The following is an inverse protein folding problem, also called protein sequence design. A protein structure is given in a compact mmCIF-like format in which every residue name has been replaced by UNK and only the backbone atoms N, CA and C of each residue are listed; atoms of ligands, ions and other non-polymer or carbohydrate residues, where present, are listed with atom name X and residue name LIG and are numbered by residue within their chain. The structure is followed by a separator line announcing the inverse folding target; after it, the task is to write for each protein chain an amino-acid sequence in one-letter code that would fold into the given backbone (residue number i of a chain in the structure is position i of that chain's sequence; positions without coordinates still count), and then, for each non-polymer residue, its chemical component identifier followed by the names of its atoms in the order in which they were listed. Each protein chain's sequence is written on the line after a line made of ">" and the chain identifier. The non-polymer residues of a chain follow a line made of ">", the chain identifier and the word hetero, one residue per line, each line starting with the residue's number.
data_IF_045285542568
#
_entry.id   IF_045285542568
#
_cell.length_a   1.000
_cell.length_b   1.000
_cell.length_c   1.000
_cell.angle_alpha   90.00
_cell.angle_beta   90.00
_cell.angle_gamma   90.00
#
_symmetry.space_group_name_H-M   'P 1'
#
loop_
_entity.id
_entity.type
_entity.pdbx_description
1 polymer ?
#
# COMPACT_ATOMS: atom_id res chain seq x y z
N UNK A 1 90.91 29.04 35.75
CA UNK A 1 89.30 28.97 35.72
C UNK A 1 88.68 29.23 34.63
N UNK A 2 89.44 29.70 33.09
CA UNK A 2 88.31 30.03 32.44
C UNK A 2 88.24 29.04 31.66
N UNK A 3 88.81 27.84 31.26
CA UNK A 3 87.94 26.65 30.37
C UNK A 3 86.93 25.92 30.61
N UNK A 4 86.52 26.22 32.19
CA UNK A 4 85.41 25.19 32.45
C UNK A 4 83.88 26.24 32.25
N UNK A 5 84.21 27.36 31.95
CA UNK A 5 83.56 28.49 31.77
C UNK A 5 82.52 28.35 30.52
N UNK A 6 83.62 28.03 29.60
CA UNK A 6 83.41 28.07 28.26
C UNK A 6 82.68 26.59 27.95
N UNK A 7 82.99 25.82 28.58
CA UNK A 7 82.10 24.57 28.27
C UNK A 7 80.98 24.63 29.05
N UNK A 8 80.77 25.04 30.48
CA UNK A 8 79.12 25.00 30.61
C UNK A 8 78.17 26.04 29.89
N UNK A 9 78.98 27.11 29.38
CA UNK A 9 78.12 28.12 28.49
C UNK A 9 77.67 27.23 27.00
N UNK A 10 78.64 26.23 26.64
CA UNK A 10 78.19 25.40 25.32
C UNK A 10 77.34 24.19 25.46
N UNK A 11 77.21 23.96 27.00
CA UNK A 11 76.36 23.06 27.26
C UNK A 11 75.03 23.64 27.59
N UNK A 12 74.84 24.50 28.49
CA UNK A 12 73.86 25.23 28.44
C UNK A 12 72.95 25.78 26.79
N UNK A 13 73.80 26.30 25.63
CA UNK A 13 73.85 26.70 24.29
C UNK A 13 73.04 25.65 23.56
N UNK A 14 73.44 24.06 24.15
CA UNK A 14 73.23 23.08 22.97
C UNK A 14 71.95 22.54 23.85
N UNK A 15 71.68 22.88 25.17
CA UNK A 15 70.80 22.73 26.15
C UNK A 15 69.57 23.19 25.60
N UNK A 16 69.56 24.34 25.37
CA UNK A 16 68.29 25.20 24.85
C UNK A 16 68.38 24.70 23.15
N UNK A 17 69.08 24.89 22.42
CA UNK A 17 68.96 24.13 20.98
C UNK A 17 68.10 23.53 20.97
N UNK A 18 68.04 22.16 21.77
CA UNK A 18 67.31 20.88 21.74
C UNK A 18 65.94 20.93 22.82
N UNK A 19 65.94 21.92 23.51
CA UNK A 19 64.47 21.99 24.08
C UNK A 19 64.06 22.81 22.96
N UNK A 20 64.11 23.61 22.57
CA UNK A 20 63.22 24.88 21.13
C UNK A 20 63.16 23.42 20.45
N UNK A 21 64.33 22.67 19.99
CA UNK A 21 64.37 21.56 18.72
C UNK A 21 62.98 20.53 19.03
N UNK A 22 62.85 20.33 20.35
CA UNK A 22 61.93 19.32 21.15
C UNK A 22 60.28 19.52 20.87
N UNK A 23 60.57 21.23 21.45
CA UNK A 23 58.98 22.18 21.33
C UNK A 23 58.47 21.89 20.40
N UNK A 24 59.66 22.31 19.04
CA UNK A 24 58.79 22.61 18.01
C UNK A 24 58.47 21.61 17.31
N UNK A 25 59.36 20.61 17.76
CA UNK A 25 58.99 19.21 16.94
C UNK A 25 57.69 18.28 17.44
N UNK A 26 57.54 18.43 18.63
CA UNK A 26 56.44 18.21 19.13
C UNK A 26 55.17 18.67 18.93
N UNK A 27 55.07 20.63 19.04
CA UNK A 27 53.88 20.68 17.77
C UNK A 27 54.14 20.40 16.83
N UNK A 28 54.43 20.02 15.67
CA UNK A 28 54.39 19.78 14.37
C UNK A 28 54.18 18.45 14.33
N UNK A 29 54.84 17.64 15.21
CA UNK A 29 54.62 16.19 14.76
C UNK A 29 53.44 15.48 16.02
N UNK A 30 53.05 16.07 16.72
CA UNK A 30 52.22 15.47 17.66
C UNK A 30 50.70 16.49 17.90
N UNK A 31 51.43 17.68 17.73
CA UNK A 31 49.57 18.77 17.98
C UNK A 31 48.94 18.86 16.93
N UNK A 32 49.74 19.21 15.94
CA UNK A 32 49.43 19.70 14.47
C UNK A 32 48.26 18.40 13.82
N UNK A 33 49.00 17.00 13.95
CA UNK A 33 48.40 15.51 13.20
C UNK A 33 47.14 15.60 14.55
N UNK A 34 47.15 16.01 15.68
CA UNK A 34 45.75 15.91 16.08
C UNK A 34 44.45 16.41 15.94
N UNK A 35 45.29 17.63 15.83
CA UNK A 35 43.35 18.52 15.08
C UNK A 35 43.21 18.03 13.78
N UNK A 36 43.88 17.86 13.00
CA UNK A 36 43.54 17.41 11.38
C UNK A 36 42.65 16.18 11.57
N UNK A 37 43.34 15.44 12.31
CA UNK A 37 42.50 13.95 12.62
C UNK A 37 40.96 14.15 12.94
N UNK A 38 40.72 15.24 13.91
CA UNK A 38 39.62 15.43 14.96
C UNK A 38 38.39 16.18 13.92
N UNK A 39 39.53 16.82 12.85
CA UNK A 39 38.06 17.59 11.73
C UNK A 39 37.74 16.56 10.66
N UNK A 40 38.58 15.67 10.53
CA UNK A 40 38.48 14.83 9.39
C UNK A 40 37.60 13.73 9.78
N UNK A 41 38.06 13.28 10.95
CA UNK A 41 36.74 12.31 12.08
C UNK A 41 35.36 12.74 11.85
N UNK A 42 35.18 13.71 12.58
CA UNK A 42 33.88 15.16 12.33
C UNK A 42 33.65 15.60 11.46
N UNK A 43 33.96 15.39 10.14
CA UNK A 43 33.54 15.62 8.46
C UNK A 43 32.85 14.07 8.19
N UNK A 44 33.79 13.13 8.65
CA UNK A 44 33.54 11.80 8.07
C UNK A 44 32.39 11.24 8.81
N UNK A 45 32.08 11.57 9.73
CA UNK A 45 30.88 11.00 10.75
C UNK A 45 29.29 12.10 10.08
N UNK A 46 29.40 13.61 9.97
CA UNK A 46 28.51 14.10 9.85
C UNK A 46 28.49 13.38 8.13
N UNK A 47 29.24 13.12 7.43
CA UNK A 47 28.76 12.23 5.79
C UNK A 47 28.21 11.22 6.00
N UNK A 48 28.45 10.30 7.39
CA UNK A 48 27.84 8.81 7.04
C UNK A 48 26.60 8.72 7.91
N UNK A 49 26.45 9.89 8.77
CA UNK A 49 24.79 10.05 9.38
C UNK A 49 24.28 10.90 8.72
N UNK A 50 25.01 11.51 7.23
CA UNK A 50 23.64 12.52 6.34
C UNK A 50 23.38 11.04 5.46
N UNK A 51 24.31 10.11 4.79
CA UNK A 51 23.95 9.30 3.90
C UNK A 51 23.08 8.38 4.59
N UNK A 52 23.06 7.78 6.08
CA UNK A 52 22.25 6.88 6.70
C UNK A 52 20.88 7.46 7.09
N UNK A 53 20.51 8.83 7.25
CA UNK A 53 19.10 9.60 7.07
C UNK A 53 18.91 9.35 5.75
N UNK A 54 19.43 9.68 4.04
CA UNK A 54 19.20 9.91 3.08
C UNK A 54 18.76 8.42 3.02
N UNK A 55 19.06 7.19 3.28
CA UNK A 55 18.97 5.57 3.23
C UNK A 55 17.53 5.53 3.48
N UNK A 56 17.40 5.78 5.03
CA UNK A 56 16.55 5.74 5.73
C UNK A 56 15.38 6.36 5.68
N UNK A 57 15.25 8.07 5.14
CA UNK A 57 14.22 8.36 4.06
C UNK A 57 13.57 7.71 2.54
N UNK A 58 15.12 7.23 1.87
CA UNK A 58 14.44 6.33 1.07
C UNK A 58 13.59 5.30 0.92
N UNK A 59 14.12 4.41 1.99
CA UNK A 59 13.04 3.20 2.45
C UNK A 59 12.11 3.56 2.79
N UNK A 60 11.84 4.74 3.74
CA UNK A 60 10.10 5.33 4.19
C UNK A 60 9.82 5.41 2.96
N UNK A 61 9.25 6.12 2.38
CA UNK A 61 9.24 6.59 0.95
C UNK A 61 8.53 5.32 0.04
N UNK A 62 9.75 4.42 -0.15
CA UNK A 62 9.64 3.33 -0.81
C UNK A 62 8.45 2.42 -0.02
N UNK A 63 8.47 2.05 1.30
CA UNK A 63 7.57 1.56 1.82
C UNK A 63 5.80 2.28 1.64
N UNK A 64 6.21 3.52 1.94
CA UNK A 64 4.92 4.24 2.26
C UNK A 64 4.37 4.14 0.90
N UNK A 65 5.12 4.44 -0.41
CA UNK A 65 4.71 4.09 -1.58
C UNK A 65 3.88 2.67 -2.02
N UNK A 66 4.38 1.33 -1.34
CA UNK A 66 4.52 -0.02 -1.68
C UNK A 66 2.80 0.18 -0.78
N UNK A 67 2.89 0.54 0.20
CA UNK A 67 1.30 0.61 1.42
C UNK A 67 0.27 1.42 0.69
N UNK A 68 0.54 2.35 -0.14
CA UNK A 68 -0.50 3.45 -0.66
C UNK A 68 -0.73 2.53 -2.17
N UNK A 69 -0.43 1.81 -3.16
CA UNK A 69 -0.46 1.04 -3.99
C UNK A 69 -0.78 -0.41 -3.31
N UNK A 70 -0.47 -1.21 -2.15
CA UNK A 70 -1.44 -2.00 -1.75
C UNK A 70 -3.28 -1.90 -1.34
N UNK A 71 -2.88 -0.47 -0.54
CA UNK A 71 -4.57 0.10 0.13
C UNK A 71 -5.34 0.50 -1.56
N UNK A 72 -4.76 1.13 -2.70
CA UNK A 72 -5.19 1.14 -3.66
C UNK A 72 -6.00 -0.48 -4.28
N UNK A 73 -4.64 -1.76 -4.50
CA UNK A 73 -5.54 -2.96 -4.90
C UNK A 73 -6.58 -3.46 -3.51
N UNK A 74 -6.47 -3.01 -2.21
CA UNK A 74 -7.31 -3.62 -1.99
C UNK A 74 -8.80 -3.29 -1.48
N UNK A 75 -8.91 -1.79 -2.12
CA UNK A 75 -9.94 -0.93 -1.93
C UNK A 75 -10.75 -1.40 -3.40
N UNK A 76 -9.99 -1.64 -4.71
CA UNK A 76 -10.38 -2.12 -5.85
C UNK A 76 -11.00 -3.41 -5.48
N UNK A 77 -10.25 -4.54 -4.79
CA UNK A 77 -10.83 -6.13 -4.26
C UNK A 77 -11.87 -5.89 -3.95
N UNK A 78 -12.40 -4.80 -3.07
CA UNK A 78 -13.19 -4.74 -1.75
C UNK A 78 -14.73 -3.80 -2.72
N UNK A 79 -14.35 -3.40 -3.73
CA UNK A 79 -15.57 -2.41 -4.39
C UNK A 79 -15.72 -3.73 -5.47
N UNK A 80 -15.07 -4.76 -6.37
CA UNK A 80 -15.45 -5.82 -7.33
C UNK A 80 -16.05 -7.17 -6.64
N UNK A 81 -15.96 -7.25 -5.27
CA UNK A 81 -16.07 -8.04 -4.25
C UNK A 81 -17.68 -7.72 -3.90
N UNK A 82 -18.12 -6.82 -3.90
CA UNK A 82 -19.31 -6.13 -3.29
C UNK A 82 -19.95 -6.03 -4.64
N UNK A 83 -19.46 -5.57 -5.86
CA UNK A 83 -20.40 -5.58 -7.21
C UNK A 83 -20.89 -7.11 -7.19
N UNK A 84 -19.69 -7.92 -7.03
CA UNK A 84 -20.03 -9.45 -7.78
C UNK A 84 -21.28 -9.96 -6.76
N UNK A 85 -21.01 -9.78 -5.08
CA UNK A 85 -21.84 -9.94 -3.88
C UNK A 85 -23.46 -9.61 -4.91
N UNK A 86 -23.73 -8.10 -5.22
CA UNK A 86 -24.79 -7.96 -5.71
C UNK A 86 -25.10 -7.97 -6.57
N UNK A 87 -24.53 -8.50 -7.94
CA UNK A 87 -24.86 -9.44 -8.44
C UNK A 87 -25.80 -10.69 -8.35
N UNK A 88 -25.01 -11.53 -7.46
CA UNK A 88 -25.40 -12.97 -7.25
C UNK A 88 -26.96 -12.54 -6.63
N UNK A 89 -26.36 -11.78 -5.58
CA UNK A 89 -28.07 -11.60 -4.72
C UNK A 89 -29.31 -11.58 -5.58
N UNK A 90 -29.05 -10.19 -6.84
CA UNK A 90 -29.90 -10.32 -7.45
C UNK A 90 -30.72 -10.74 -8.41
N UNK A 91 -28.86 -11.37 -8.74
CA UNK A 91 -30.01 -13.41 -9.54
C UNK A 91 -30.71 -13.91 -9.05
N UNK A 92 -30.45 -14.05 -7.45
CA UNK A 92 -30.96 -14.97 -6.56
C UNK A 92 -32.65 -14.51 -6.65
N UNK A 93 -33.22 -13.28 -6.03
CA UNK A 93 -33.63 -12.35 -6.32
C UNK A 93 -34.60 -12.58 -7.43
N UNK A 94 -34.11 -12.63 -8.36
CA UNK A 94 -34.96 -12.69 -9.60
C UNK A 94 -35.19 -14.13 -9.95
N UNK A 95 -34.60 -15.22 -9.58
CA UNK A 95 -34.88 -16.50 -9.40
C UNK A 95 -36.46 -16.88 -8.96
N UNK A 96 -36.17 -15.89 -7.50
CA UNK A 96 -37.12 -16.46 -6.25
C UNK A 96 -38.52 -15.74 -7.09
N UNK A 97 -38.11 -14.52 -8.01
CA UNK A 97 -39.52 -14.03 -8.24
C UNK A 97 -40.03 -14.78 -9.66
N UNK A 98 -39.09 -15.38 -10.65
CA UNK A 98 -39.85 -15.88 -11.58
C UNK A 98 -40.26 -16.95 -11.01
N UNK A 99 -39.88 -17.79 -10.15
CA UNK A 99 -40.54 -18.73 -9.56
C UNK A 99 -42.06 -19.20 -8.91
N UNK A 100 -41.83 -18.08 -7.78
CA UNK A 100 -43.20 -17.76 -7.46
C UNK A 100 -44.45 -17.07 -8.73
N UNK A 101 -43.85 -16.62 -9.79
CA UNK A 101 -44.91 -16.27 -10.85
C UNK A 101 -45.41 -17.85 -11.77
N UNK A 102 -44.18 -18.49 -11.67
CA UNK A 102 -44.68 -19.65 -12.38
C UNK A 102 -45.39 -20.97 -11.51
N UNK A 103 -45.18 -20.79 -10.05
CA UNK A 103 -45.97 -21.10 -9.46
C UNK A 103 -47.50 -20.43 -9.33
N UNK A 104 -47.34 -19.47 -9.34
CA UNK A 104 -48.61 -18.87 -9.19
C UNK A 104 -49.74 -19.23 -10.48
N UNK A 105 -48.74 -18.74 -12.04
CA UNK A 105 -49.37 -19.25 -13.16
C UNK A 105 -50.05 -21.14 -13.37
N UNK A 106 -49.18 -21.65 -12.32
CA UNK A 106 -49.45 -23.16 -12.52
C UNK A 106 -50.24 -22.92 -11.54
N UNK A 107 -50.30 -22.59 -10.51
CA UNK A 107 -52.14 -22.53 -9.10
C UNK A 107 -53.27 -22.29 -10.11
N UNK A 108 -53.00 -20.99 -10.94
CA UNK A 108 -53.97 -20.65 -11.14
C UNK A 108 -54.41 -21.18 -12.77
N UNK A 109 -53.89 -22.36 -13.59
CA UNK A 109 -53.91 -23.32 -14.55
C UNK A 109 -54.42 -24.54 -13.90
N UNK A 110 -54.19 -24.85 -12.81
CA UNK A 110 -54.85 -26.13 -12.10
C UNK A 110 -55.92 -26.20 -11.29
N UNK A 111 -56.30 -24.55 -11.09
CA UNK A 111 -57.77 -24.56 -10.79
C UNK A 111 -58.81 -24.36 -11.47
N UNK A 112 -58.58 -23.97 -12.84
CA UNK A 112 -58.86 -23.93 -14.11
C UNK A 112 -59.69 -25.59 -14.42
N UNK A 113 -61.08 -25.57 -14.39
CA UNK A 113 -61.94 -26.60 -14.43
C UNK A 113 -61.86 -27.40 -15.33
N UNK A 114 -61.18 -26.72 -16.89
CA UNK A 114 -60.78 -27.42 -17.99
C UNK A 114 -59.43 -27.93 -18.23
N UNK A 115 -58.84 -27.85 -17.13
CA UNK A 115 -57.01 -27.76 -17.30
C UNK A 115 -56.76 -29.79 -16.82
N UNK A 116 -55.90 -29.90 -17.13
CA UNK A 116 -55.03 -31.31 -16.33
C UNK A 116 -53.95 -30.51 -15.66
N UNK A 117 -53.73 -31.28 -14.40
CA UNK A 117 -52.33 -30.96 -14.35
C UNK A 117 -51.19 -31.32 -14.82
N UNK A 118 -50.98 -32.40 -15.62
CA UNK A 118 -50.14 -32.13 -16.40
C UNK A 118 -49.49 -31.89 -17.47
N UNK A 119 -51.19 -31.33 -17.69
CA UNK A 119 -51.30 -29.80 -19.41
C UNK A 119 -50.66 -28.36 -18.46
N UNK A 120 -50.96 -28.16 -17.63
CA UNK A 120 -49.88 -27.11 -16.44
C UNK A 120 -48.46 -27.33 -16.18
N UNK A 121 -48.58 -28.12 -15.82
CA UNK A 121 -46.79 -28.48 -15.41
C UNK A 121 -45.82 -28.91 -16.92
N UNK A 122 -46.97 -29.16 -17.91
CA UNK A 122 -45.96 -28.78 -18.99
C UNK A 122 -45.69 -27.31 -20.06
N UNK A 123 -46.98 -26.87 -19.79
CA UNK A 123 -47.26 -25.49 -20.19
C UNK A 123 -46.14 -24.43 -19.11
N UNK A 124 -45.93 -24.56 -17.78
CA UNK A 124 -45.09 -23.74 -16.58
C UNK A 124 -44.43 -24.79 -16.02
N UNK A 125 -43.42 -24.88 -16.11
CA UNK A 125 -42.29 -25.94 -16.14
C UNK A 125 -42.05 -24.89 -14.70
N UNK A 126 -42.14 -25.17 -13.70
CA UNK A 126 -41.65 -24.06 -12.19
C UNK A 126 -40.05 -24.68 -12.01
N UNK A 127 -39.19 -23.42 -12.52
CA UNK A 127 -38.25 -23.70 -12.44
C UNK A 127 -37.59 -23.29 -10.82
N UNK A 128 -36.23 -24.32 -10.52
CA UNK A 128 -35.80 -23.93 -9.11
C UNK A 128 -35.29 -22.57 -8.77
N UNK A 129 -35.83 -22.53 -7.18
CA UNK A 129 -35.30 -20.40 -6.95
C UNK A 129 -33.97 -20.71 -6.81
N UNK A 130 -32.84 -21.12 -7.34
CA UNK A 130 -31.58 -21.30 -7.45
C UNK A 130 -31.13 -22.10 -8.76
N UNK A 131 -30.49 -20.94 -9.13
CA UNK A 131 -29.57 -21.27 -10.32
C UNK A 131 -30.21 -21.51 -11.62
N UNK A 132 -31.47 -20.74 -11.50
CA UNK A 132 -32.23 -20.82 -12.33
C UNK A 132 -32.11 -20.19 -13.75
N UNK A 133 -32.31 -20.24 -14.91
CA UNK A 133 -32.28 -19.66 -16.20
C UNK A 133 -33.04 -18.82 -16.26
N UNK A 134 -32.83 -17.16 -16.01
CA UNK A 134 -33.17 -16.23 -16.55
C UNK A 134 -33.43 -15.86 -17.28
N UNK A 135 -34.75 -15.16 -18.25
CA UNK A 135 -35.37 -14.40 -19.76
C UNK A 135 -33.84 -13.55 -19.93
N UNK A 136 -33.70 -13.72 -21.54
CA UNK A 136 -31.91 -13.15 -21.83
C UNK A 136 -32.45 -11.32 -21.11
N UNK A 137 -33.45 -10.60 -21.54
CA UNK A 137 -33.70 -9.26 -20.91
C UNK A 137 -33.66 -9.20 -19.61
N UNK A 138 -33.61 -10.12 -18.60
CA UNK A 138 -32.90 -9.84 -16.94
C UNK A 138 -31.86 -10.25 -17.07
N UNK A 139 -31.13 -10.81 -17.47
CA UNK A 139 -29.75 -11.85 -17.42
C UNK A 139 -28.90 -10.68 -17.68
N UNK A 140 -28.85 -10.14 -19.15
CA UNK A 140 -28.24 -9.34 -19.86
C UNK A 140 -28.14 -8.05 -19.18
N UNK A 141 -29.25 -7.52 -18.65
CA UNK A 141 -29.42 -6.21 -17.62
C UNK A 141 -28.55 -6.23 -16.34
N UNK A 142 -28.49 -7.69 -15.49
CA UNK A 142 -27.84 -8.14 -14.17
C UNK A 142 -26.31 -7.93 -15.21
N UNK A 143 -26.06 -8.30 -16.06
CA UNK A 143 -24.74 -8.56 -16.30
C UNK A 143 -23.79 -7.23 -16.79
N UNK A 144 -24.76 -6.81 -17.46
CA UNK A 144 -24.68 -5.29 -17.58
C UNK A 144 -24.10 -4.52 -16.35
N UNK A 145 -25.24 -4.40 -15.80
CA UNK A 145 -24.97 -3.72 -14.04
C UNK A 145 -23.77 -4.00 -13.21
N UNK A 146 -23.64 -5.59 -13.29
CA UNK A 146 -22.38 -5.47 -12.50
C UNK A 146 -20.66 -5.00 -13.26
N UNK A 147 -20.90 -5.13 -14.90
CA UNK A 147 -19.68 -4.67 -15.73
C UNK A 147 -19.62 -3.57 -15.80
N UNK A 148 -20.84 -2.67 -15.34
CA UNK A 148 -21.06 -1.05 -14.98
C UNK A 148 -20.13 -0.87 -14.00
N UNK A 149 -20.66 -1.42 -12.59
CA UNK A 149 -20.05 -1.37 -11.60
C UNK A 149 -18.77 -1.86 -11.40
N UNK A 150 -17.98 -2.83 -11.91
CA UNK A 150 -16.94 -3.41 -12.17
C UNK A 150 -16.35 -2.18 -12.85
N UNK A 151 -16.23 -1.73 -14.10
CA UNK A 151 -15.73 -0.37 -14.62
C UNK A 151 -15.99 1.23 -13.71
N UNK A 152 -16.72 1.16 -12.75
CA UNK A 152 -16.59 2.60 -11.56
C UNK A 152 -15.52 1.99 -10.57
N UNK A 153 -15.73 0.42 -10.19
CA UNK A 153 -14.01 0.24 -9.13
C UNK A 153 -13.00 0.44 -10.16
N UNK A 154 -12.64 0.44 -11.25
CA UNK A 154 -11.61 0.86 -12.13
C UNK A 154 -10.98 2.27 -12.08
N UNK A 155 -12.13 3.17 -12.57
CA UNK A 155 -12.42 4.56 -12.90
C UNK A 155 -11.92 5.00 -11.19
N UNK A 156 -12.69 4.60 -10.08
CA UNK A 156 -12.03 4.99 -8.69
C UNK A 156 -10.92 4.77 -8.49
N UNK A 157 -9.97 3.62 -8.43
CA UNK A 157 -8.70 3.14 -8.34
C UNK A 157 -7.78 3.89 -8.97
N UNK A 158 -8.20 4.14 -10.49
CA UNK A 158 -7.47 5.03 -11.14
C UNK A 158 -6.93 6.99 -10.81
N UNK A 159 -8.58 6.65 -10.71
CA UNK A 159 -8.76 8.68 -10.27
C UNK A 159 -8.83 9.05 -8.87
N UNK A 160 -8.44 7.78 -8.23
CA UNK A 160 -8.09 8.25 -6.94
C UNK A 160 -8.95 8.62 -5.93
N UNK A 161 -10.23 9.06 -5.90
CA UNK A 161 -11.28 9.55 -4.99
C UNK A 161 -11.41 8.11 -4.43
N UNK A 162 -11.45 8.54 -2.91
CA UNK A 162 -11.80 7.85 -1.91
C UNK A 162 -13.59 7.94 -2.23
N UNK A 163 -14.35 7.09 -2.20
CA UNK A 163 -15.53 7.37 -2.06
C UNK A 163 -15.89 7.83 -0.90
N UNK A 164 -16.36 9.39 -0.49
CA UNK A 164 -16.44 10.06 0.32
C UNK A 164 -17.86 9.24 1.25
N UNK A 165 -17.54 9.47 2.55
CA UNK A 165 -18.85 9.18 3.45
C UNK A 165 -19.84 9.53 3.23
N UNK A 166 -20.90 9.01 2.35
CA UNK A 166 -21.95 10.07 2.24
C UNK A 166 -22.89 8.95 1.33
N UNK A 167 -23.34 7.55 2.38
CA UNK A 167 -24.91 7.56 1.91
C UNK A 167 -24.43 5.88 2.52
N UNK A 168 -24.61 6.38 4.14
CA UNK A 168 -25.41 5.76 5.07
C UNK A 168 -27.49 5.50 4.99
N UNK A 169 -27.58 5.11 4.41
CA UNK A 169 -29.23 5.39 4.62
C UNK A 169 -29.53 5.07 5.56
N UNK A 170 -29.92 6.33 6.71
CA UNK A 170 -31.05 6.40 7.68
C UNK A 170 -32.37 6.31 7.17
N UNK A 171 -32.93 5.00 7.62
CA UNK A 171 -34.39 4.52 7.70
C UNK A 171 -34.85 3.32 7.52
#
# INVERSE_FOLDING_TARGET
>A
MAASADTVLKLSLAAGALLAGAGVGYYFGVFLPAQAIHESVESGTREQTSAVDRTAQLERARRAEQQAREAARSRYQACVGAAQTSYSARWTAACRAQHQRQEAAYEDCADDLFSTREGCARKFPVEPEHGCALPLAISNRLVSDRDAARSQCLGEMQGGLAPDAWETPAG
#
